data_IF_184223067592
#
_entry.id   IF_184223067592
#
_cell.length_a   1.000
_cell.length_b   1.000
_cell.length_c   1.000
_cell.angle_alpha   90.00
_cell.angle_beta   90.00
_cell.angle_gamma   90.00
#
_symmetry.space_group_name_H-M   'P 1'
#
loop_
_entity.id
_entity.type
_entity.pdbx_description
1 polymer ?
#
# COMPACT_ATOMS: atom_id res chain seq x y z
N UNK A 1 15.51 7.83 12.07
CA UNK A 1 16.21 6.41 11.64
C UNK A 1 15.45 5.25 12.32
N UNK A 2 15.54 4.37 11.29
CA UNK A 2 14.55 2.81 11.32
C UNK A 2 15.04 2.51 12.76
N UNK A 3 13.64 2.30 13.46
CA UNK A 3 13.61 1.69 15.51
C UNK A 3 13.81 0.54 14.86
N UNK A 4 14.55 -0.25 15.43
CA UNK A 4 15.08 -1.61 15.44
C UNK A 4 14.90 -2.37 16.51
N UNK A 5 14.54 -3.53 17.11
CA UNK A 5 14.43 -4.05 18.22
C UNK A 5 14.56 -5.55 17.79
N UNK A 6 14.88 -6.43 18.55
CA UNK A 6 15.03 -8.02 18.60
C UNK A 6 13.79 -8.56 18.85
N UNK A 7 13.00 -9.68 18.38
CA UNK A 7 11.86 -10.25 18.40
C UNK A 7 11.57 -10.26 19.29
N UNK A 8 12.55 -10.58 20.84
CA UNK A 8 12.49 -11.19 22.01
C UNK A 8 11.61 -9.83 23.01
N UNK A 9 11.46 -8.55 22.54
CA UNK A 9 11.16 -7.24 22.82
C UNK A 9 9.45 -7.52 22.98
N UNK A 10 9.31 -8.54 21.59
CA UNK A 10 7.94 -8.76 21.73
C UNK A 10 6.98 -9.26 23.11
N UNK A 11 8.42 -10.02 24.36
CA UNK A 11 7.46 -10.54 25.58
C UNK A 11 7.10 -9.41 26.36
N UNK A 12 7.59 -7.88 26.02
CA UNK A 12 6.96 -6.58 26.56
C UNK A 12 6.36 -5.85 25.30
N UNK A 13 5.29 -6.69 24.71
CA UNK A 13 4.76 -5.71 22.99
C UNK A 13 4.03 -3.96 23.35
N UNK A 14 4.13 -4.08 25.02
CA UNK A 14 4.04 -2.45 25.11
C UNK A 14 4.70 -1.64 24.90
N UNK A 15 6.37 -1.97 25.18
CA UNK A 15 7.03 -1.05 25.24
C UNK A 15 7.20 -0.79 23.42
N UNK A 16 7.15 -1.96 22.74
CA UNK A 16 7.22 -2.12 21.14
C UNK A 16 6.28 -0.90 20.22
N UNK A 17 4.82 -1.46 20.78
CA UNK A 17 4.17 -0.80 20.22
C UNK A 17 3.98 0.87 20.28
N UNK A 18 4.49 1.23 21.62
CA UNK A 18 4.50 2.71 22.01
C UNK A 18 5.33 3.46 20.87
N UNK A 19 6.25 2.69 20.55
CA UNK A 19 7.29 3.17 19.38
C UNK A 19 6.76 2.97 17.65
N UNK A 20 5.59 2.73 17.46
CA UNK A 20 5.06 2.27 16.46
C UNK A 20 4.16 3.81 16.16
N UNK A 21 4.42 4.55 15.07
CA UNK A 21 3.38 5.49 14.89
C UNK A 21 3.06 5.48 13.32
N UNK A 22 2.17 6.25 12.43
CA UNK A 22 2.48 6.46 11.00
C UNK A 22 3.55 7.04 10.62
N UNK A 23 3.78 6.25 9.49
CA UNK A 23 5.84 6.74 9.13
C UNK A 23 6.97 6.33 9.90
N UNK A 24 6.44 5.92 10.93
CA UNK A 24 7.53 5.34 11.96
C UNK A 24 7.16 4.02 12.42
N UNK A 25 7.43 2.84 11.43
CA UNK A 25 8.05 1.55 11.31
C UNK A 25 8.58 1.23 12.68
N UNK A 26 8.25 0.45 13.46
CA UNK A 26 9.53 -0.87 14.17
C UNK A 26 9.87 -2.08 13.39
N UNK A 27 10.94 -2.33 13.16
CA UNK A 27 11.97 -3.56 12.40
C UNK A 27 11.74 -4.17 13.36
N UNK A 28 11.95 -5.64 13.68
CA UNK A 28 11.99 -6.49 14.47
C UNK A 28 13.40 -7.72 13.86
N UNK A 29 14.26 -7.46 14.40
CA UNK A 29 15.59 -8.75 14.49
C UNK A 29 15.50 -9.93 14.82
N UNK A 30 15.84 -11.21 14.06
CA UNK A 30 15.99 -12.52 14.83
C UNK A 30 17.33 -13.05 14.47
N UNK A 31 17.92 -13.00 15.43
CA UNK A 31 19.52 -13.31 15.07
C UNK A 31 20.27 -12.39 14.81
N UNK A 32 20.08 -10.94 15.10
CA UNK A 32 20.60 -9.75 14.20
C UNK A 32 20.24 -9.75 12.88
N UNK A 33 19.07 -10.55 12.44
CA UNK A 33 18.74 -10.48 10.92
C UNK A 33 17.33 -10.04 11.42
N UNK A 34 16.74 -8.58 10.67
CA UNK A 34 15.63 -8.12 10.45
C UNK A 34 14.78 -8.92 10.05
N UNK A 35 13.27 -9.58 10.17
CA UNK A 35 12.49 -10.62 9.81
C UNK A 35 11.08 -9.80 9.95
N UNK A 36 11.01 -8.75 10.31
CA UNK A 36 9.47 -8.56 10.53
C UNK A 36 9.28 -6.70 10.84
N UNK A 37 8.39 -6.47 10.72
CA UNK A 37 8.01 -5.09 10.53
C UNK A 37 6.94 -4.60 11.17
N UNK A 38 6.50 -4.16 12.58
CA UNK A 38 5.49 -3.58 12.67
C UNK A 38 4.96 -2.11 12.42
N UNK A 39 3.77 -2.17 11.67
CA UNK A 39 3.64 -0.87 11.18
C UNK A 39 1.79 -0.17 11.63
N UNK A 40 1.73 1.16 11.73
CA UNK A 40 0.33 1.69 11.91
C UNK A 40 -0.22 1.02 10.59
N UNK A 41 -1.79 1.10 11.18
CA UNK A 41 -2.45 0.05 9.95
C UNK A 41 -2.80 1.23 9.29
N UNK A 42 -3.05 2.92 9.36
CA UNK A 42 -2.99 3.54 8.20
C UNK A 42 -2.14 3.59 7.59
N UNK A 43 -0.66 3.32 7.62
CA UNK A 43 0.64 2.89 6.68
C UNK A 43 0.18 1.61 5.76
N UNK A 44 0.10 0.59 6.52
CA UNK A 44 -0.44 -0.90 5.76
C UNK A 44 -1.55 -0.57 5.00
N UNK A 45 -2.49 -0.11 5.14
CA UNK A 45 -3.63 0.52 4.12
C UNK A 45 -2.97 1.06 2.75
N UNK A 46 -2.43 2.38 3.39
CA UNK A 46 -1.50 3.07 2.07
C UNK A 46 -1.50 2.18 1.42
N UNK A 47 -0.35 1.24 1.93
CA UNK A 47 0.77 0.13 0.86
C UNK A 47 -0.39 -0.40 0.20
N UNK A 48 -0.99 -1.13 0.57
CA UNK A 48 -2.24 -2.05 -0.19
C UNK A 48 -3.13 -1.62 -1.53
N UNK A 49 -3.18 0.32 -0.83
CA UNK A 49 -3.98 1.28 -1.78
C UNK A 49 -3.19 1.40 -3.39
N UNK A 50 -1.61 2.24 -2.70
CA UNK A 50 -0.72 2.18 -3.47
C UNK A 50 -0.11 0.82 -4.76
N UNK A 51 -0.32 -0.46 -4.15
CA UNK A 51 -0.12 -1.84 -4.81
C UNK A 51 -1.27 -2.10 -5.80
N UNK A 52 -2.66 -1.51 -4.84
CA UNK A 52 -3.67 -1.90 -5.83
C UNK A 52 -3.86 -0.91 -7.54
N UNK A 53 -3.59 0.36 -6.82
CA UNK A 53 -3.41 1.68 -7.75
C UNK A 53 -2.25 1.09 -8.81
N UNK A 54 -1.25 1.24 -8.42
CA UNK A 54 -0.05 0.53 -9.87
C UNK A 54 -0.52 -0.66 -10.41
N UNK A 55 -1.41 -1.65 -9.83
CA UNK A 55 -1.31 -3.06 -10.32
C UNK A 55 -2.67 -2.46 -11.91
N UNK A 56 -3.50 -1.88 -11.27
CA UNK A 56 -4.90 -1.11 -12.35
C UNK A 56 -4.18 0.07 -13.53
N UNK A 57 -3.18 0.72 -12.90
CA UNK A 57 -2.55 1.55 -13.80
C UNK A 57 -1.65 1.10 -14.87
N UNK A 58 -1.13 -0.04 -14.56
CA UNK A 58 -0.11 -0.98 -15.57
C UNK A 58 -0.98 -1.95 -16.40
N UNK A 59 -2.66 -2.32 -15.64
CA UNK A 59 -3.63 -2.87 -16.98
C UNK A 59 -3.74 -1.74 -17.61
N UNK A 60 -4.47 -0.56 -17.23
CA UNK A 60 -5.17 0.02 -18.43
C UNK A 60 -3.47 0.88 -19.42
N UNK A 61 -2.70 0.82 -19.10
CA UNK A 61 -1.24 0.93 -20.13
C UNK A 61 -1.06 0.43 -21.05
N UNK A 62 -1.13 -1.07 -20.57
CA UNK A 62 -0.98 -2.47 -21.53
C UNK A 62 -2.59 -2.11 -22.63
N UNK A 63 -3.26 -2.06 -21.77
CA UNK A 63 -4.97 -2.15 -22.21
C UNK A 63 -5.11 -1.08 -23.72
N UNK A 64 -4.12 0.40 -23.19
CA UNK A 64 -3.86 1.61 -24.20
C UNK A 64 -3.20 1.11 -25.58
N UNK A 65 -2.07 0.58 -24.87
CA UNK A 65 -0.69 0.23 -26.07
C UNK A 65 -1.24 -1.03 -26.91
N UNK A 66 -2.27 -1.90 -26.43
CA UNK A 66 -2.51 -3.08 -27.53
C UNK A 66 -4.09 -3.17 -28.26
N UNK A 67 -4.48 -1.86 -27.76
CA UNK A 67 -6.03 -1.95 -28.12
C UNK A 67 -6.37 -0.50 -28.74
N UNK A 68 -5.28 0.70 -28.65
CA UNK A 68 -5.74 2.00 -28.72
C UNK A 68 -6.21 2.55 -27.27
N UNK A 69 -5.99 3.99 -27.38
CA UNK A 69 -6.24 5.08 -26.35
C UNK A 69 -7.69 5.56 -26.46
N UNK A 70 -8.26 5.74 -25.78
CA UNK A 70 -9.87 6.29 -25.80
C UNK A 70 -9.57 7.82 -25.24
N UNK A 71 -10.35 8.27 -26.12
CA UNK A 71 -10.35 9.76 -25.85
C UNK A 71 -10.96 10.50 -25.02
N UNK A 72 -11.04 11.24 -24.11
CA UNK A 72 -11.85 11.61 -22.65
C UNK A 72 -13.42 12.00 -22.71
N UNK A 73 -13.57 12.55 -24.19
CA UNK A 73 -15.07 12.66 -24.98
C UNK A 73 -15.63 11.15 -24.85
N UNK A 74 -15.13 10.34 -25.48
CA UNK A 74 -15.75 8.94 -25.89
C UNK A 74 -15.88 8.18 -24.36
N UNK A 75 -15.10 8.31 -23.87
CA UNK A 75 -15.00 7.88 -21.96
C UNK A 75 -16.46 8.69 -21.48
N UNK A 76 -16.59 10.15 -21.45
CA UNK A 76 -17.56 10.85 -20.52
C UNK A 76 -18.87 10.38 -21.24
N UNK A 77 -19.27 10.50 -23.07
CA UNK A 77 -20.52 9.71 -23.44
C UNK A 77 -20.60 8.70 -22.94
N UNK A 78 -19.76 7.27 -23.15
CA UNK A 78 -19.62 5.98 -22.42
C UNK A 78 -20.39 6.03 -21.16
N UNK A 79 -20.34 6.86 -19.94
CA UNK A 79 -20.86 7.10 -18.68
C UNK A 79 -22.14 8.21 -18.41
N UNK A 80 -22.89 9.13 -19.34
CA UNK A 80 -23.35 9.89 -19.23
C UNK A 80 -24.55 8.99 -19.63
N UNK A 81 -24.79 7.67 -20.49
CA UNK A 81 -25.60 7.12 -20.81
C UNK A 81 -26.28 5.86 -19.70
N UNK A 82 -25.25 5.54 -18.18
CA UNK A 82 -25.44 4.90 -17.86
C UNK A 82 -26.56 5.23 -16.79
N UNK A 83 -26.59 6.67 -16.61
CA UNK A 83 -26.56 7.47 -15.34
C UNK A 83 -28.32 7.64 -15.48
N UNK A 84 -29.21 6.83 -16.65
CA UNK A 84 -30.21 7.08 -17.03
C UNK A 84 -31.08 5.46 -16.88
N UNK A 85 -30.20 4.80 -16.78
CA UNK A 85 -30.76 3.32 -16.18
C UNK A 85 -30.58 3.25 -14.64
#
# INVERSE_FOLDING_TARGET
>A
MPKIKPVSDLRNYNEVLRDVSVGEPVFLTKNGRGRYAIVDIADFEKTQATIKLMSELTKGQKSGEEKGWLLHEDVKARFAGKVHE
#
